data_IF_389932124949
#
_entry.id   IF_389932124949
#
_cell.length_a   1.000
_cell.length_b   1.000
_cell.length_c   1.000
_cell.angle_alpha   90.00
_cell.angle_beta   90.00
_cell.angle_gamma   90.00
#
_symmetry.space_group_name_H-M   'P 1'
#
loop_
_entity.id
_entity.type
_entity.pdbx_description
1 polymer ?
#
# COMPACT_ATOMS: atom_id res chain seq x y z
N UNK A 1 6.38 20.51 -0.99
CA UNK A 1 7.62 20.69 -0.42
C UNK A 1 7.72 18.89 -0.09
N UNK A 2 7.35 17.92 -0.09
CA UNK A 2 7.70 16.27 0.47
C UNK A 2 9.26 15.89 -0.52
N UNK A 3 9.94 16.78 -1.03
CA UNK A 3 10.45 16.00 -2.40
C UNK A 3 11.64 17.07 -2.77
N UNK A 4 12.30 18.22 -1.64
CA UNK A 4 12.83 18.74 -1.54
C UNK A 4 14.25 18.13 -0.39
N UNK A 5 15.70 17.96 -0.97
CA UNK A 5 16.52 17.92 0.03
C UNK A 5 16.71 19.35 0.84
N UNK A 6 17.03 19.48 2.24
CA UNK A 6 17.71 20.64 3.17
C UNK A 6 18.72 21.65 2.37
N UNK A 7 19.44 20.78 1.70
CA UNK A 7 20.36 21.70 0.50
C UNK A 7 19.43 22.38 -0.55
N UNK A 8 18.34 22.00 -1.46
CA UNK A 8 17.39 22.69 -1.97
C UNK A 8 16.86 23.55 -1.44
N UNK A 9 16.26 23.20 -0.41
CA UNK A 9 15.62 24.41 0.28
C UNK A 9 16.43 25.84 0.70
N UNK A 10 17.79 25.60 1.21
CA UNK A 10 18.61 26.12 1.05
C UNK A 10 18.89 27.25 -0.15
N UNK A 11 18.74 26.56 -1.00
CA UNK A 11 19.77 27.55 -2.41
C UNK A 11 17.96 28.11 -2.72
N UNK A 12 17.00 27.50 -2.08
CA UNK A 12 15.13 28.40 -2.84
C UNK A 12 15.37 29.70 -1.71
N UNK A 13 15.71 29.56 -0.47
CA UNK A 13 15.99 30.86 0.19
C UNK A 13 16.83 32.12 -0.30
N UNK A 14 17.80 31.34 -0.82
CA UNK A 14 18.61 32.27 -1.74
C UNK A 14 18.07 32.76 -3.02
N UNK A 15 17.06 32.25 -3.32
CA UNK A 15 16.40 32.40 -5.01
C UNK A 15 16.86 31.50 -5.74
N UNK A 16 17.78 30.72 -5.45
CA UNK A 16 18.90 29.79 -6.78
C UNK A 16 17.20 28.70 -7.44
N UNK A 17 17.83 28.55 -8.29
CA UNK A 17 17.38 27.46 -9.46
C UNK A 17 17.56 26.05 -8.98
N UNK A 18 16.31 24.98 -8.92
CA UNK A 18 16.36 23.88 -8.78
C UNK A 18 16.51 23.02 -9.83
N UNK A 19 16.73 21.85 -9.62
CA UNK A 19 16.93 21.37 -10.86
C UNK A 19 15.42 20.00 -10.73
N UNK A 20 14.35 20.34 -11.38
CA UNK A 20 13.01 19.84 -11.46
C UNK A 20 12.77 18.73 -12.11
N UNK A 21 13.84 17.73 -12.98
CA UNK A 21 13.93 16.51 -13.35
C UNK A 21 14.67 15.74 -11.76
N UNK A 22 15.23 16.33 -11.26
CA UNK A 22 15.24 15.15 -10.25
C UNK A 22 14.17 15.14 -9.27
N UNK A 23 13.91 16.59 -8.95
CA UNK A 23 12.33 16.70 -7.71
C UNK A 23 11.14 15.70 -8.64
N UNK A 24 11.30 15.41 -10.01
CA UNK A 24 10.16 14.55 -10.26
C UNK A 24 10.27 13.30 -10.16
N UNK A 25 12.00 12.53 -10.43
CA UNK A 25 12.46 11.59 -10.51
C UNK A 25 12.37 11.11 -9.05
N UNK A 26 12.28 12.02 -7.82
CA UNK A 26 11.79 11.68 -6.38
C UNK A 26 10.13 11.74 -6.28
N UNK A 27 9.90 12.29 -6.63
CA UNK A 27 8.09 11.98 -6.50
C UNK A 27 7.69 10.37 -7.22
N UNK A 28 8.26 10.14 -8.10
CA UNK A 28 8.29 8.69 -8.43
C UNK A 28 8.93 7.70 -7.61
N UNK A 29 9.94 7.69 -6.88
CA UNK A 29 10.74 6.68 -6.30
C UNK A 29 11.88 7.33 -5.61
N UNK A 30 11.69 7.03 -4.30
CA UNK A 30 13.46 7.23 -3.78
C UNK A 30 14.53 5.70 -3.12
N UNK A 31 14.87 5.39 -2.53
CA UNK A 31 15.59 4.51 -1.98
C UNK A 31 16.87 4.57 -1.22
N UNK A 32 17.08 4.95 -0.01
CA UNK A 32 17.97 5.14 0.98
C UNK A 32 18.54 3.65 1.28
N UNK A 33 19.55 3.84 0.63
CA UNK A 33 20.64 2.37 0.85
C UNK A 33 21.89 3.41 2.37
N UNK A 34 21.97 2.47 3.38
CA UNK A 34 22.26 2.65 4.78
C UNK A 34 23.73 1.60 4.74
N UNK A 35 24.73 2.02 4.44
CA UNK A 35 26.05 1.65 5.19
C UNK A 35 26.12 1.57 6.86
N UNK A 36 26.06 0.84 7.71
CA UNK A 36 25.96 0.52 9.23
C UNK A 36 27.27 0.58 9.24
N UNK A 37 28.08 -0.13 8.80
CA UNK A 37 29.72 -0.36 8.76
C UNK A 37 30.40 1.22 8.49
N UNK A 38 29.92 1.96 7.90
CA UNK A 38 30.82 3.50 7.41
C UNK A 38 30.13 4.43 7.71
N UNK A 39 28.91 4.08 8.43
CA UNK A 39 28.29 5.48 9.19
C UNK A 39 27.53 6.02 7.56
N UNK A 40 27.51 5.40 6.22
CA UNK A 40 27.32 6.33 4.86
C UNK A 40 25.81 5.88 4.72
N UNK A 41 24.91 6.53 3.83
CA UNK A 41 24.06 6.47 3.07
C UNK A 41 24.25 7.06 1.89
N UNK A 42 23.44 6.80 0.87
CA UNK A 42 23.17 6.58 -0.31
C UNK A 42 21.60 6.87 -0.85
N UNK A 43 21.33 8.10 -1.43
CA UNK A 43 19.52 8.44 -1.91
C UNK A 43 19.97 7.62 -3.59
N UNK A 44 18.89 7.11 -3.91
CA UNK A 44 18.46 6.72 -5.41
C UNK A 44 17.09 7.29 -5.92
N UNK A 45 17.10 7.94 -6.72
CA UNK A 45 15.42 8.27 -7.55
C UNK A 45 15.33 7.69 -8.93
N UNK A 46 13.87 7.94 -8.86
CA UNK A 46 13.56 7.15 -10.30
C UNK A 46 13.89 5.55 -9.95
N UNK A 47 13.96 5.43 -11.66
CA UNK A 47 14.24 4.22 -11.75
C UNK A 47 15.45 3.13 -11.25
N UNK A 48 16.41 3.74 -10.69
CA UNK A 48 17.27 3.34 -10.25
C UNK A 48 16.83 3.03 -8.81
N UNK A 49 16.30 3.67 -8.24
CA UNK A 49 15.49 3.24 -6.80
C UNK A 49 14.76 1.97 -6.94
N UNK A 50 13.59 2.13 -7.81
CA UNK A 50 13.02 0.66 -7.76
C UNK A 50 13.64 -0.64 -8.80
N UNK A 51 14.77 -0.35 -9.05
CA UNK A 51 15.96 -1.35 -9.11
C UNK A 51 16.22 -1.47 -8.26
N UNK A 52 17.15 -1.09 -7.24
CA UNK A 52 17.80 -1.44 -5.77
C UNK A 52 16.55 -1.96 -4.76
N UNK A 53 15.05 -1.65 -4.67
CA UNK A 53 14.31 -1.68 -3.76
C UNK A 53 14.11 -3.07 -4.32
N UNK A 54 13.96 -4.08 -5.53
CA UNK A 54 13.72 -5.15 -6.35
C UNK A 54 15.03 -6.10 -5.89
N UNK A 55 16.06 -5.79 -5.98
CA UNK A 55 17.51 -6.46 -5.80
C UNK A 55 17.78 -6.84 -4.03
N UNK A 56 17.79 -5.54 -3.54
CA UNK A 56 17.94 -6.04 -2.15
C UNK A 56 16.56 -6.21 -0.77
N UNK A 57 15.55 -6.05 -1.47
CA UNK A 57 14.05 -6.29 -0.51
C UNK A 57 13.30 -7.57 -1.02
N UNK A 58 14.48 -8.79 -1.72
CA UNK A 58 14.03 -9.69 -2.42
C UNK A 58 13.28 -11.07 -2.16
N UNK A 59 11.83 -10.23 -1.09
CA UNK A 59 10.85 -11.86 -0.63
C UNK A 59 10.05 -12.29 -1.71
N UNK A 60 10.58 -13.50 -1.71
CA UNK A 60 9.53 -14.26 -2.68
C UNK A 60 8.16 -14.55 -2.45
N UNK A 61 7.06 -14.30 -2.79
CA UNK A 61 5.39 -14.47 -2.30
C UNK A 61 4.91 -15.28 -3.46
N UNK A 62 5.61 -15.58 -4.50
CA UNK A 62 4.88 -16.19 -6.14
C UNK A 62 4.01 -17.35 -5.39
N UNK A 63 4.50 -17.93 -4.65
CA UNK A 63 4.24 -19.84 -4.03
C UNK A 63 2.54 -19.20 -3.33
N UNK A 64 2.77 -18.19 -3.01
CA UNK A 64 1.59 -17.79 -1.70
C UNK A 64 0.15 -17.96 -2.09
N UNK A 65 -0.86 -18.72 -2.10
CA UNK A 65 -2.00 -19.10 -2.15
C UNK A 65 -2.91 -18.91 -1.48
N UNK A 66 -2.28 -18.76 -0.06
CA UNK A 66 -3.27 -18.30 1.01
C UNK A 66 -2.68 -17.98 2.18
N UNK A 67 -3.16 -16.91 3.27
CA UNK A 67 -2.77 -16.27 4.31
C UNK A 67 -4.00 -15.67 4.99
N UNK A 68 -3.67 -15.48 6.15
CA UNK A 68 -4.06 -15.03 7.20
C UNK A 68 -4.19 -13.68 7.88
N UNK A 69 -4.98 -12.63 8.73
CA UNK A 69 -5.27 -11.58 9.46
C UNK A 69 -5.86 -11.72 10.53
N UNK A 70 -5.86 -10.63 11.01
CA UNK A 70 -7.04 -9.99 12.20
C UNK A 70 -7.93 -10.12 11.37
N UNK A 71 -9.33 -10.37 12.16
CA UNK A 71 -10.79 -9.88 11.65
C UNK A 71 -11.13 -8.54 12.28
N UNK A 72 -11.40 -7.90 11.62
CA UNK A 72 -11.87 -6.78 12.09
C UNK A 72 -13.70 -6.80 11.94
N UNK A 73 -14.01 -7.03 10.59
CA UNK A 73 -15.73 -7.10 10.86
C UNK A 73 -15.89 -8.30 9.82
N UNK A 74 -16.54 -9.36 10.30
CA UNK A 74 -17.37 -10.61 10.02
C UNK A 74 -18.04 -10.66 8.84
N UNK A 75 -18.00 -11.47 8.25
CA UNK A 75 -18.17 -12.20 7.10
C UNK A 75 -17.48 -12.57 5.54
N UNK A 76 -18.43 -13.19 4.40
CA UNK A 76 -17.67 -13.58 3.97
C UNK A 76 -17.86 -13.37 2.61
N UNK A 77 -16.61 -12.86 1.33
CA UNK A 77 -17.29 -12.35 0.02
C UNK A 77 -16.24 -13.07 -1.13
N UNK A 78 -16.24 -12.54 -2.21
CA UNK A 78 -14.97 -13.04 -3.18
C UNK A 78 -15.60 -11.61 -4.23
N UNK A 79 -14.64 -11.69 -4.47
CA UNK A 79 -13.84 -10.57 -6.01
C UNK A 79 -12.72 -10.47 -6.62
N UNK A 80 -12.91 -9.63 -7.83
CA UNK A 80 -11.65 -9.15 -8.12
C UNK A 80 -10.55 -8.38 -6.97
N UNK A 81 -9.46 -8.45 -6.77
CA UNK A 81 -8.37 -7.32 -6.08
C UNK A 81 -8.28 -6.61 -6.86
N UNK A 82 -8.28 -5.07 -5.91
CA UNK A 82 -8.12 -3.48 -6.61
C UNK A 82 -6.97 -3.46 -5.56
N UNK A 83 -5.64 -3.42 -5.82
CA UNK A 83 -4.59 -2.93 -4.92
C UNK A 83 -4.35 -1.13 -5.16
N UNK A 84 -4.94 -0.55 -3.74
CA UNK A 84 -4.97 1.21 -3.86
C UNK A 84 -3.82 1.73 -3.11
N UNK A 85 -2.81 2.39 -3.28
CA UNK A 85 -2.16 2.58 -2.26
C UNK A 85 -2.29 4.52 -2.11
N UNK A 86 -3.31 5.42 -3.08
CA UNK A 86 -3.27 6.46 -2.95
C UNK A 86 -4.59 6.74 -4.28
N UNK A 87 -4.83 7.98 -4.17
CA UNK A 87 -6.33 8.65 -4.93
C UNK A 87 -6.21 8.08 -6.69
N UNK A 88 -5.09 8.13 -6.79
CA UNK A 88 -5.22 7.60 -8.29
C UNK A 88 -5.03 6.68 -8.41
N UNK A 89 -5.71 5.56 -8.04
CA UNK A 89 -6.42 4.71 -7.71
C UNK A 89 -7.69 4.11 -7.56
N UNK A 90 -8.31 4.93 -7.57
CA UNK A 90 -9.85 5.14 -6.89
C UNK A 90 -11.00 4.68 -7.88
N UNK A 91 -10.45 5.23 -9.13
CA UNK A 91 -11.42 5.00 -10.38
C UNK A 91 -11.42 3.61 -10.98
N UNK A 92 -10.10 2.76 -10.72
CA UNK A 92 -10.33 1.12 -11.06
C UNK A 92 -11.57 0.77 -9.79
N UNK A 93 -11.67 0.63 -9.02
CA UNK A 93 -12.84 0.59 -7.92
C UNK A 93 -13.73 0.30 -8.21
N UNK A 94 -14.67 -0.96 -8.79
CA UNK A 94 -16.10 -1.38 -8.99
C UNK A 94 -16.28 -1.77 -8.06
N UNK A 95 -17.64 -2.06 -7.88
CA UNK A 95 -18.74 -2.51 -6.99
C UNK A 95 -18.65 -4.18 -7.04
N UNK A 96 -18.17 -4.39 -5.51
CA UNK A 96 -18.10 -5.83 -5.39
C UNK A 96 -16.67 -6.28 -5.32
N UNK A 97 -15.67 -5.50 -6.10
CA UNK A 97 -14.48 -5.54 -5.73
C UNK A 97 -13.87 -6.06 -4.84
N UNK A 98 -12.81 -6.30 -4.38
CA UNK A 98 -11.68 -6.66 -2.99
C UNK A 98 -10.60 -5.20 -3.18
N UNK A 99 -10.73 -4.35 -2.12
CA UNK A 99 -9.91 -3.53 -1.50
C UNK A 99 -9.01 -4.47 -1.14
N UNK A 100 -8.12 -3.92 -1.34
CA UNK A 100 -6.01 -4.09 -0.74
C UNK A 100 -5.42 -3.02 -0.62
N UNK A 101 -4.73 -2.73 0.28
CA UNK A 101 -4.19 -1.61 0.62
C UNK A 101 -2.91 -1.92 1.91
N UNK A 102 -1.90 -0.79 1.75
CA UNK A 102 -1.45 -0.88 3.38
C UNK A 102 -1.99 -0.04 4.64
N UNK A 103 -3.10 0.49 4.20
CA UNK A 103 -3.47 1.62 5.40
C UNK A 103 -4.84 2.25 4.73
N UNK A 104 -5.84 1.89 4.88
CA UNK A 104 -6.93 3.20 4.99
C UNK A 104 -6.91 4.34 5.66
N UNK A 105 -7.34 5.25 4.45
CA UNK A 105 -7.38 6.85 5.05
C UNK A 105 -8.96 7.38 4.71
N UNK A 106 -9.19 8.34 5.50
CA UNK A 106 -10.47 9.01 5.14
C UNK A 106 -10.88 9.19 4.07
N UNK A 107 -10.29 9.98 3.34
CA UNK A 107 -10.06 9.91 2.09
C UNK A 107 -10.42 8.43 0.72
N UNK A 108 -10.28 7.35 1.47
CA UNK A 108 -10.95 5.88 0.82
C UNK A 108 -12.36 5.68 0.98
N UNK A 109 -13.22 6.35 1.37
CA UNK A 109 -14.50 5.79 2.03
C UNK A 109 -15.30 5.33 0.83
N UNK A 110 -15.41 6.28 -0.03
CA UNK A 110 -15.73 6.02 -1.78
C UNK A 110 -15.59 4.81 -1.92
N UNK A 111 -14.50 4.53 -1.85
CA UNK A 111 -13.73 3.37 -2.92
C UNK A 111 -14.19 2.09 -1.68
N UNK A 112 -14.61 2.00 -0.69
CA UNK A 112 -14.67 0.91 0.54
C UNK A 112 -16.29 1.04 0.91
N UNK A 113 -16.97 2.05 0.39
CA UNK A 113 -18.18 1.79 0.14
C UNK A 113 -18.35 0.45 -1.07
N UNK A 114 -17.22 0.65 -2.17
CA UNK A 114 -18.13 -0.40 -3.47
C UNK A 114 -17.44 -1.82 -2.91
N UNK A 115 -16.62 -1.74 -2.16
CA UNK A 115 -15.66 -2.94 -1.81
C UNK A 115 -16.61 -3.88 -1.48
N UNK A 116 -16.45 -5.13 -1.55
CA UNK A 116 -17.21 -6.67 -1.30
C UNK A 116 -16.45 -6.93 -0.07
N UNK A 117 -15.24 -6.61 0.33
CA UNK A 117 -14.23 -6.88 1.66
C UNK A 117 -12.90 -5.94 1.06
N UNK A 118 -12.52 -5.65 2.23
CA UNK A 118 -11.43 -4.89 2.77
C UNK A 118 -10.26 -5.61 3.48
N UNK A 119 -9.13 -5.50 2.65
CA UNK A 119 -8.22 -6.12 2.99
C UNK A 119 -7.08 -4.85 3.24
N UNK A 120 -6.14 -5.30 4.33
CA UNK A 120 -5.05 -4.72 4.48
C UNK A 120 -3.25 -5.05 5.26
N UNK A 121 -2.73 -4.52 5.18
CA UNK A 121 -1.33 -5.16 5.26
C UNK A 121 -1.29 -5.04 6.68
N UNK A 122 -1.19 -3.53 7.09
CA UNK A 122 -1.29 -2.87 8.53
C UNK A 122 -2.49 -2.65 9.31
N UNK A 123 -2.69 -2.08 10.58
CA UNK A 123 -3.46 -2.09 11.22
C UNK A 123 -3.57 -3.13 12.37
N UNK A 124 -4.94 -2.64 13.04
CA UNK A 124 -5.42 -3.18 14.61
C UNK A 124 -7.51 -3.11 14.32
N UNK A 125 -7.36 -4.02 15.74
CA UNK A 125 -9.17 -3.42 16.07
C UNK A 125 -9.27 -2.10 16.24
N UNK A 126 -8.70 -1.15 16.27
CA UNK A 126 -8.89 0.24 16.76
C UNK A 126 -8.76 1.26 15.51
N UNK A 127 -8.50 0.64 14.44
CA UNK A 127 -7.94 1.38 13.26
C UNK A 127 -9.14 1.88 12.40
N UNK A 128 -8.75 2.95 11.72
CA UNK A 128 -9.21 3.54 10.74
C UNK A 128 -9.94 2.15 9.51
N UNK A 129 -9.62 1.53 9.13
CA UNK A 129 -10.36 0.00 8.53
C UNK A 129 -11.46 -0.88 9.26
N UNK A 130 -10.95 -0.88 10.84
CA UNK A 130 -12.04 -1.97 11.26
C UNK A 130 -13.23 -0.82 12.01
N UNK A 131 -13.03 0.30 12.04
CA UNK A 131 -14.12 1.31 12.44
C UNK A 131 -14.72 1.07 11.27
N UNK A 132 -14.58 1.95 10.08
CA UNK A 132 -15.25 1.85 9.14
C UNK A 132 -15.86 1.07 8.55
N UNK A 133 -15.50 -0.14 8.33
CA UNK A 133 -15.81 -1.45 8.33
C UNK A 133 -16.76 -1.76 8.70
N UNK A 134 -17.31 -1.78 9.94
CA UNK A 134 -18.29 -1.75 10.99
C UNK A 134 -19.41 -1.28 10.58
N UNK A 135 -18.94 0.15 10.20
CA UNK A 135 -20.31 1.45 9.93
C UNK A 135 -20.73 0.80 8.61
N UNK A 136 -20.20 0.44 7.33
CA UNK A 136 -20.55 -0.27 6.21
C UNK A 136 -20.49 -1.58 6.26
N UNK A 137 -20.71 -2.46 6.90
CA UNK A 137 -20.57 -3.87 7.11
C UNK A 137 -20.27 -4.34 6.49
N UNK A 138 -19.44 -4.49 6.07
CA UNK A 138 -18.45 -4.51 4.90
C UNK A 138 -17.24 -5.81 5.40
N UNK A 139 -17.01 -6.41 4.79
CA UNK A 139 -16.08 -7.85 5.48
C UNK A 139 -14.72 -7.17 5.55
N UNK A 140 -14.01 -7.34 6.42
CA UNK A 140 -13.01 -6.49 6.71
C UNK A 140 -11.80 -7.75 7.69
N UNK A 141 -10.40 -7.94 7.05
CA UNK A 141 -9.44 -8.34 7.70
C UNK A 141 -8.10 -7.49 7.39
N UNK A 142 -8.20 -7.18 8.43
CA UNK A 142 -6.55 -6.37 8.62
C UNK A 142 -5.25 -7.05 9.41
N UNK A 143 -4.15 -6.28 9.30
CA UNK A 143 -3.22 -7.01 9.89
C UNK A 143 -2.36 -8.35 8.84
N UNK A 144 -2.55 -8.06 7.52
CA UNK A 144 -2.16 -9.03 7.02
C UNK A 144 -0.82 -9.37 6.37
N UNK A 145 0.01 -7.91 7.01
CA UNK A 145 1.41 -7.91 6.48
C UNK A 145 2.09 -8.09 5.21
N UNK A 146 1.31 -8.91 4.55
CA UNK A 146 2.06 -9.11 2.94
C UNK A 146 0.66 -9.22 2.23
N UNK A 147 -0.81 -8.88 2.43
CA UNK A 147 -1.40 -8.96 1.01
C UNK A 147 -1.32 -8.02 -0.26
N UNK A 148 -0.65 -6.80 0.25
CA UNK A 148 -0.41 -6.13 -1.22
C UNK A 148 1.01 -6.82 -1.72
N UNK A 149 1.77 -7.33 -0.87
CA UNK A 149 2.59 -8.16 -1.76
C UNK A 149 2.83 -9.88 -2.83
N UNK A 150 1.50 -10.10 -2.19
CA UNK A 150 0.60 -11.67 -2.46
C UNK A 150 0.10 -11.07 -3.55
N UNK A 151 -0.72 -10.23 -2.97
CA UNK A 151 -1.93 -10.38 -4.34
C UNK A 151 -2.30 -9.05 -5.23
N UNK A 152 -2.15 -9.60 -6.86
CA UNK A 152 -2.13 -8.38 -7.58
C UNK A 152 -3.45 -8.03 -8.16
N UNK A 153 -3.39 -6.65 -9.03
CA UNK A 153 -4.44 -6.02 -9.15
C UNK A 153 -5.05 -6.95 -10.72
N UNK A 154 -6.53 -7.40 -10.28
CA UNK A 154 -7.34 -8.47 -11.13
C UNK A 154 -7.31 -9.86 -10.66
N UNK A 155 -6.24 -9.94 -9.48
CA UNK A 155 -6.65 -11.18 -8.82
C UNK A 155 -8.20 -11.67 -8.28
N UNK A 156 -8.41 -13.10 -8.33
CA UNK A 156 -9.69 -13.54 -7.93
C UNK A 156 -9.61 -14.16 -6.51
N UNK A 157 -10.57 -13.48 -5.71
CA UNK A 157 -9.95 -13.86 -3.84
C UNK A 157 -11.03 -14.38 -3.47
N UNK A 158 -11.03 -15.69 -2.38
CA UNK A 158 -11.74 -15.84 -1.48
C UNK A 158 -11.79 -15.27 -0.13
N UNK A 159 -12.19 -13.89 0.84
CA UNK A 159 -12.09 -13.53 1.54
C UNK A 159 -12.96 -14.11 2.92
N UNK A 160 -12.77 -14.68 3.92
CA UNK A 160 -13.53 -15.83 5.08
C UNK A 160 -13.14 -14.83 6.17
N UNK A 161 -13.21 -13.40 6.28
CA UNK A 161 -13.62 -12.70 7.66
C UNK A 161 -14.33 -13.59 9.15
N UNK A 162 -14.71 -14.49 8.66
CA UNK A 162 -14.86 -15.66 10.19
C UNK A 162 -14.27 -16.39 10.72
N UNK A 163 -12.95 -16.87 9.50
CA UNK A 163 -11.96 -17.22 9.49
C UNK A 163 -10.51 -16.42 10.08
N UNK A 164 -10.69 -15.21 9.18
CA UNK A 164 -9.62 -14.22 9.38
C UNK A 164 -8.46 -14.33 7.80
N UNK A 165 -8.48 -15.64 7.13
CA UNK A 165 -8.49 -16.10 6.26
C UNK A 165 -8.84 -15.01 4.62
N UNK A 166 -7.80 -15.38 4.04
CA UNK A 166 -7.88 -14.76 2.50
C UNK A 166 -7.09 -16.14 1.45
N UNK A 167 -7.77 -16.36 0.50
CA UNK A 167 -7.09 -17.53 -0.72
C UNK A 167 -7.60 -16.68 -2.10
N UNK A 168 -6.62 -16.84 -2.58
CA UNK A 168 -6.64 -16.59 -4.08
C UNK A 168 -7.22 -17.88 -4.84
N UNK A 169 -8.01 -17.52 -5.81
CA UNK A 169 -8.85 -18.18 -6.74
C UNK A 169 -8.23 -18.44 -7.88
#
# INVERSE_FOLDING_TARGET
>A
MQFFTLKELMVLKKKGELDKQEIEKRQESIFLDVDYSQGKFEISSGEKAIQLSKNEIREDYDEVSQFKGTIAFQGKSTGKVRVIYGEKGFDKMKKGDILVTGMTRPEMIPVMKKAAAIITDEGGLTCHASIISRELKIPCIVATRIATKVLKDGDKVEVDAIQGLVRKL
#
